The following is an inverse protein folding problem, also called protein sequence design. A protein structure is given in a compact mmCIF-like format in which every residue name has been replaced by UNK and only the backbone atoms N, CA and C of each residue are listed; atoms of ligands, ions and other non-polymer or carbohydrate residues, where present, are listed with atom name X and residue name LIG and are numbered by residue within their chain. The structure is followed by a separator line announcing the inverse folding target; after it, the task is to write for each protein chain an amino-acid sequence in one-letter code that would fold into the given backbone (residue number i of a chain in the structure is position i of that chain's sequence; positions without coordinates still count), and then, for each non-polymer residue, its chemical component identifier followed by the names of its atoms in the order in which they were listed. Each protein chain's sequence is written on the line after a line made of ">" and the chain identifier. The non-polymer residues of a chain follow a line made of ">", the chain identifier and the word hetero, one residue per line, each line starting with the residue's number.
data_IF_924463704329
#
_entry.id   IF_924463704329
#
_cell.length_a   1.000
_cell.length_b   1.000
_cell.length_c   1.000
_cell.angle_alpha   90.00
_cell.angle_beta   90.00
_cell.angle_gamma   90.00
#
_symmetry.space_group_name_H-M   'P 1'
#
loop_
_entity.id
_entity.type
_entity.pdbx_description
1 polymer ?
#
# COMPACT_ATOMS: atom_id res chain seq x y z
N UNK A 1 -20.40 -2.92 32.28
CA UNK A 1 -20.73 -4.08 31.36
C UNK A 1 -21.16 -3.28 29.89
N UNK A 2 -22.44 -2.75 30.03
CA UNK A 2 -23.31 -2.30 29.43
C UNK A 2 -22.61 -1.32 29.04
N UNK A 3 -22.32 -0.12 29.61
CA UNK A 3 -21.49 0.85 29.18
C UNK A 3 -20.33 0.94 28.03
N UNK A 4 -19.68 -0.44 28.08
CA UNK A 4 -18.13 -0.58 26.90
C UNK A 4 -19.32 -1.02 25.70
N UNK A 5 -20.34 -1.05 25.82
CA UNK A 5 -21.31 -1.64 24.23
C UNK A 5 -21.95 -0.69 23.67
N UNK A 6 -22.16 0.68 24.57
CA UNK A 6 -22.63 1.84 24.48
C UNK A 6 -21.80 2.72 23.51
N UNK A 7 -20.05 2.67 23.87
CA UNK A 7 -19.06 3.57 23.68
C UNK A 7 -18.71 2.76 21.88
N UNK A 8 -18.83 0.97 21.93
CA UNK A 8 -18.49 0.64 20.56
C UNK A 8 -19.46 1.13 19.59
N UNK A 9 -20.57 1.28 20.00
CA UNK A 9 -21.90 1.85 19.17
C UNK A 9 -21.58 3.24 18.94
N UNK A 10 -21.16 4.16 19.93
CA UNK A 10 -21.03 5.38 19.27
C UNK A 10 -19.53 5.75 18.16
N UNK A 11 -18.40 4.78 18.14
CA UNK A 11 -18.00 4.64 17.92
C UNK A 11 -18.11 4.18 16.34
N UNK A 12 -18.93 3.24 16.04
CA UNK A 12 -19.63 2.37 14.99
C UNK A 12 -19.82 3.36 14.20
N UNK A 13 -20.40 4.41 14.60
CA UNK A 13 -21.36 5.65 13.35
C UNK A 13 -20.45 5.99 12.96
N UNK A 14 -18.77 6.54 13.01
CA UNK A 14 -17.82 7.24 12.36
C UNK A 14 -17.36 6.13 11.64
N UNK A 15 -17.21 4.85 12.17
CA UNK A 15 -15.87 3.94 11.35
C UNK A 15 -16.97 3.49 9.89
N UNK A 16 -18.00 3.46 9.72
CA UNK A 16 -18.87 2.81 8.84
C UNK A 16 -18.75 3.90 7.61
N UNK A 17 -18.88 4.96 7.42
CA UNK A 17 -18.74 6.35 6.42
C UNK A 17 -16.79 6.55 5.99
N UNK A 18 -16.73 6.21 7.61
CA UNK A 18 -14.85 6.24 7.31
C UNK A 18 -14.59 4.98 5.81
N UNK A 19 -15.05 3.79 6.24
CA UNK A 19 -15.03 2.72 5.63
C UNK A 19 -15.35 2.79 3.40
N UNK A 20 -16.50 3.26 3.66
CA UNK A 20 -16.57 4.00 2.54
C UNK A 20 -16.37 5.02 1.60
N UNK A 21 -15.57 5.79 2.53
CA UNK A 21 -14.73 6.98 1.84
C UNK A 21 -13.31 6.14 1.90
N UNK A 22 -12.65 5.48 2.21
CA UNK A 22 -11.60 4.76 2.26
C UNK A 22 -11.47 3.82 0.75
N UNK A 23 -13.17 2.99 0.53
CA UNK A 23 -13.24 2.39 -0.73
C UNK A 23 -13.23 3.16 -1.41
N UNK A 24 -14.43 3.86 -1.81
CA UNK A 24 -14.12 5.11 -2.32
C UNK A 24 -13.31 5.43 -3.36
N UNK A 25 -11.84 5.89 -1.99
CA UNK A 25 -10.36 6.21 -2.41
C UNK A 25 -9.64 5.38 -2.97
N UNK A 26 -9.81 4.01 -2.45
CA UNK A 26 -8.78 3.46 -3.35
C UNK A 26 -9.73 2.26 -4.79
N UNK A 27 -10.93 2.67 -4.96
CA UNK A 27 -11.24 2.23 -6.33
C UNK A 27 -11.07 3.66 -7.41
N UNK A 28 -10.51 4.53 -6.73
CA UNK A 28 -10.05 5.79 -7.51
C UNK A 28 -8.30 5.83 -7.92
N UNK A 29 -7.44 4.82 -7.39
CA UNK A 29 -6.41 5.19 -7.44
C UNK A 29 -5.81 3.96 -8.37
N UNK A 30 -6.43 3.20 -9.04
CA UNK A 30 -5.94 2.73 -10.55
C UNK A 30 -6.49 3.49 -11.70
N UNK A 31 -7.37 4.64 -11.82
CA UNK A 31 -7.97 6.20 -12.50
C UNK A 31 -7.06 6.90 -12.45
N UNK A 32 -6.12 7.42 -11.05
CA UNK A 32 -5.23 8.05 -10.76
C UNK A 32 -3.76 7.54 -11.67
N UNK A 33 -3.75 6.12 -11.58
CA UNK A 33 -2.71 5.53 -12.28
C UNK A 33 -2.59 5.78 -13.73
N UNK A 34 -3.54 5.59 -14.48
CA UNK A 34 -3.87 5.91 -15.84
C UNK A 34 -4.16 7.36 -16.07
N UNK A 35 -4.17 8.27 -15.52
CA UNK A 35 -4.19 9.49 -16.01
C UNK A 35 -2.55 9.86 -16.13
N UNK A 36 -1.57 9.37 -15.77
CA UNK A 36 -0.44 9.64 -16.02
C UNK A 36 0.23 11.23 -15.70
N UNK A 37 0.77 11.13 -14.57
CA UNK A 37 1.11 12.10 -13.86
C UNK A 37 2.69 12.07 -15.00
N UNK A 38 2.94 13.10 -14.96
CA UNK A 38 4.21 13.49 -16.06
C UNK A 38 5.82 12.94 -14.55
N UNK A 39 6.52 12.12 -15.42
CA UNK A 39 7.48 11.26 -14.65
C UNK A 39 8.56 11.69 -13.42
N UNK A 40 8.24 13.53 -13.42
CA UNK A 40 9.18 14.13 -11.95
C UNK A 40 7.35 13.98 -11.20
N UNK A 41 6.70 14.66 -11.63
CA UNK A 41 5.03 14.56 -10.28
C UNK A 41 4.72 13.40 -10.13
N UNK A 42 5.11 12.23 -11.38
CA UNK A 42 4.55 10.92 -11.12
C UNK A 42 5.43 10.46 -9.88
N UNK A 43 7.37 11.16 -9.67
CA UNK A 43 8.45 10.75 -8.63
C UNK A 43 8.06 11.37 -7.33
N UNK A 44 6.83 12.55 -7.74
CA UNK A 44 6.82 13.18 -6.27
C UNK A 44 5.17 12.49 -5.60
N UNK A 45 4.13 12.07 -6.65
CA UNK A 45 3.25 11.03 -6.02
C UNK A 45 3.07 10.26 -6.08
N UNK A 46 4.39 8.89 -6.28
CA UNK A 46 5.06 7.83 -6.03
C UNK A 46 5.78 8.01 -4.57
N UNK A 47 5.69 9.57 -3.51
CA UNK A 47 6.25 8.90 -2.42
C UNK A 47 5.41 7.84 -1.90
N UNK A 48 5.83 6.87 -1.74
CA UNK A 48 5.36 5.80 -0.74
C UNK A 48 4.18 5.51 -0.25
N UNK A 49 4.48 6.95 0.77
CA UNK A 49 3.18 7.67 1.90
C UNK A 49 2.29 8.01 1.07
N UNK A 50 1.48 8.33 -0.14
CA UNK A 50 0.51 8.35 -0.30
C UNK A 50 -0.46 7.01 -0.46
N UNK A 51 -0.28 6.55 -1.51
CA UNK A 51 -0.92 5.49 -2.27
C UNK A 51 -0.87 4.03 -1.37
N UNK A 52 0.51 3.83 -0.76
CA UNK A 52 0.89 2.68 -0.32
C UNK A 52 0.45 3.05 1.40
N UNK A 53 0.53 4.24 1.71
CA UNK A 53 0.25 5.11 3.52
C UNK A 53 -1.70 4.67 3.61
N UNK A 54 -2.27 5.46 1.99
CA UNK A 54 -3.52 5.34 1.86
C UNK A 54 -4.12 3.34 1.87
N UNK A 55 -3.43 3.00 2.13
CA UNK A 55 -3.66 1.47 1.34
C UNK A 55 -3.79 0.43 2.44
N UNK A 56 -2.55 0.91 3.59
CA UNK A 56 -2.29 0.60 4.49
C UNK A 56 -3.24 0.84 5.89
N UNK A 57 -3.80 2.41 5.83
CA UNK A 57 -4.51 3.14 6.33
C UNK A 57 -6.12 2.02 6.77
N UNK A 58 -6.73 1.84 5.03
CA UNK A 58 -7.88 1.53 4.54
C UNK A 58 -7.97 0.14 5.25
N UNK A 59 -6.40 -0.49 5.14
CA UNK A 59 -6.53 -2.11 5.00
C UNK A 59 -6.51 -2.28 6.84
N UNK A 60 -5.77 -1.41 7.98
CA UNK A 60 -6.20 -1.26 9.18
C UNK A 60 -7.34 -0.84 9.81
N UNK A 61 -8.11 0.06 9.03
CA UNK A 61 -9.52 0.37 9.29
C UNK A 61 -10.27 -0.64 8.82
N UNK A 62 -10.02 -1.52 7.55
CA UNK A 62 -11.10 -2.46 7.52
C UNK A 62 -11.11 -3.96 8.35
N UNK A 63 -9.63 -3.87 9.16
CA UNK A 63 -9.75 -5.18 10.02
C UNK A 63 -9.87 -5.07 11.43
N UNK A 64 -10.01 -3.79 11.81
CA UNK A 64 -10.88 -3.14 13.02
C UNK A 64 -12.31 -3.39 13.43
N UNK A 65 -12.90 -3.41 11.94
CA UNK A 65 -14.62 -3.49 11.38
C UNK A 65 -14.89 -5.19 11.21
N UNK A 66 -13.70 -6.18 11.46
CA UNK A 66 -13.55 -7.64 10.85
C UNK A 66 -13.94 -7.45 9.39
N UNK A 67 -13.93 -6.95 9.07
CA UNK A 67 -13.93 -6.94 7.27
C UNK A 67 -12.24 -7.13 6.65
N UNK A 68 -11.99 -8.33 7.09
CA UNK A 68 -10.62 -8.91 6.98
C UNK A 68 -10.36 -9.22 5.00
N UNK A 69 -11.59 -9.58 4.31
CA UNK A 69 -11.25 -9.81 3.06
C UNK A 69 -11.21 -8.63 2.48
N UNK A 70 -11.83 -6.94 2.56
CA UNK A 70 -11.35 -6.23 2.26
C UNK A 70 -10.57 -5.36 2.69
N UNK A 71 -9.58 -5.77 3.90
CA UNK A 71 -8.43 -5.28 3.85
C UNK A 71 -7.60 -5.46 3.05
N UNK A 72 -7.27 -6.91 2.76
CA UNK A 72 -6.87 -7.82 1.84
C UNK A 72 -6.44 -7.20 0.34
N UNK A 73 -8.14 -7.18 -0.14
CA UNK A 73 -8.39 -5.81 -1.60
C UNK A 73 -8.02 -4.59 -1.73
N UNK A 74 -8.07 -4.22 -0.51
CA UNK A 74 -7.57 -2.39 -0.28
C UNK A 74 -6.01 -2.51 -0.17
N UNK A 75 -5.40 -3.64 0.40
CA UNK A 75 -3.55 -3.57 0.33
C UNK A 75 -3.35 -3.99 -1.30
N UNK A 76 -4.20 -4.83 -2.26
CA UNK A 76 -3.80 -5.59 -3.49
C UNK A 76 -3.91 -4.25 -4.21
N UNK A 77 -4.50 -3.33 -3.97
CA UNK A 77 -5.41 -1.89 -4.85
C UNK A 77 -4.13 -1.21 -4.73
N UNK A 78 -3.84 -0.79 -3.85
CA UNK A 78 -2.54 -0.26 -3.50
C UNK A 78 -1.28 -0.44 -4.00
N UNK A 79 -0.79 -1.75 -4.20
CA UNK A 79 -0.03 -2.43 -4.37
C UNK A 79 0.39 -2.52 -5.88
N UNK A 80 -0.95 -3.08 -6.86
CA UNK A 80 -1.63 -3.06 -8.47
C UNK A 80 -1.39 -1.37 -8.55
N UNK A 81 -1.63 -0.80 -8.27
CA UNK A 81 -1.43 0.58 -8.81
C UNK A 81 -0.03 1.17 -8.48
N UNK A 82 0.93 0.91 -7.94
CA UNK A 82 2.32 1.01 -7.57
C UNK A 82 2.49 0.42 -8.69
N UNK A 83 2.56 -1.01 -8.51
CA UNK A 83 3.55 -1.60 -9.52
C UNK A 83 2.92 -1.59 -11.44
N UNK A 84 1.76 -0.85 -11.33
CA UNK A 84 1.40 -0.33 -12.46
C UNK A 84 2.28 0.37 -12.86
N UNK A 85 2.23 1.31 -12.04
CA UNK A 85 2.82 2.86 -12.35
C UNK A 85 4.31 2.58 -12.21
N UNK A 86 5.22 1.71 -11.72
CA UNK A 86 6.47 1.51 -11.38
C UNK A 86 6.96 0.54 -12.75
N UNK A 87 5.94 -0.33 -13.35
CA UNK A 87 6.90 -0.96 -14.50
C UNK A 87 6.26 -0.42 -16.01
N UNK A 88 5.02 0.22 -15.65
CA UNK A 88 4.53 1.03 -17.48
C UNK A 88 3.70 -0.26 -17.45
N UNK A 89 3.06 -0.80 -16.74
CA UNK A 89 2.09 -1.93 -16.99
C UNK A 89 0.66 -1.76 -17.69
N UNK A 90 0.40 -1.59 -18.79
CA UNK A 90 -0.66 -1.17 -19.00
C UNK A 90 -1.82 -2.34 -19.33
N UNK A 91 -1.69 -3.69 -18.75
CA UNK A 91 -2.11 -4.70 -18.88
C UNK A 91 -3.86 -4.68 -18.96
N UNK A 92 -4.63 -4.15 -18.39
CA UNK A 92 -6.16 -3.57 -18.70
C UNK A 92 -6.45 -3.64 -19.76
N UNK A 93 -5.73 -2.68 -20.28
CA UNK A 93 -6.05 -1.38 -21.68
C UNK A 93 -5.42 -2.55 -22.67
N UNK A 94 -4.65 -3.38 -22.53
CA UNK A 94 -4.15 -4.25 -24.07
C UNK A 94 -4.71 -5.36 -23.83
N UNK A 95 -5.49 -5.63 -22.64
CA UNK A 95 -6.82 -7.08 -22.88
C UNK A 95 -7.79 -6.12 -23.53
N UNK A 96 -8.47 -4.86 -23.35
CA UNK A 96 -9.64 -4.16 -23.94
C UNK A 96 -9.13 -3.87 -25.44
N UNK A 97 -7.95 -3.56 -26.10
CA UNK A 97 -7.54 -3.06 -27.23
C UNK A 97 -7.91 -4.15 -28.35
N UNK A 98 -7.38 -6.05 -27.34
CA UNK A 98 -7.58 -6.55 -28.28
C UNK A 98 -9.36 -6.95 -28.37
N UNK A 99 -9.80 -6.55 -27.39
CA UNK A 99 -11.32 -6.83 -28.20
C UNK A 99 -12.14 -5.57 -28.85
N UNK A 100 -11.74 -4.57 -28.00
CA UNK A 100 -12.49 -3.25 -28.39
C UNK A 100 -11.49 -2.32 -28.26
N UNK A 101 -10.68 -2.47 -29.87
CA UNK A 101 -9.77 -1.15 -30.25
C UNK A 101 -10.35 0.17 -30.20
N UNK A 102 -11.45 0.37 -30.34
CA UNK A 102 -11.68 2.11 -30.36
C UNK A 102 -12.20 2.78 -29.28
N UNK A 103 -12.87 1.52 -27.90
CA UNK A 103 -12.86 2.07 -26.41
C UNK A 103 -11.39 2.30 -25.89
N UNK A 104 -10.96 1.78 -26.03
CA UNK A 104 -9.07 1.83 -25.43
C UNK A 104 -8.68 2.75 -26.38
N UNK A 105 -8.96 3.00 -27.55
CA UNK A 105 -8.27 4.38 -28.05
C UNK A 105 -9.18 5.57 -27.71
N UNK A 106 -9.96 5.60 -27.50
CA UNK A 106 -10.52 6.89 -26.81
C UNK A 106 -10.72 6.73 -25.63
N UNK A 107 -9.92 5.95 -24.38
CA UNK A 107 -9.47 6.00 -23.11
C UNK A 107 -8.30 6.24 -22.93
N UNK A 108 -8.00 6.22 -24.12
CA UNK A 108 -6.05 6.40 -24.07
C UNK A 108 -6.30 7.87 -24.64
N UNK A 109 -7.11 8.43 -25.58
CA UNK A 109 -7.13 10.42 -25.66
C UNK A 109 -7.40 10.68 -24.55
N UNK A 110 -8.44 10.19 -24.34
CA UNK A 110 -9.73 11.19 -22.65
C UNK A 110 -8.11 11.21 -21.57
N UNK A 111 -7.15 10.48 -21.61
CA UNK A 111 -6.57 10.22 -20.28
C UNK A 111 -5.08 11.27 -20.63
N UNK A 112 -4.41 11.29 -22.17
CA UNK A 112 -3.77 11.67 -22.24
C UNK A 112 -4.15 13.66 -22.49
N UNK A 113 -5.10 13.92 -22.47
CA UNK A 113 -5.77 15.28 -22.29
C UNK A 113 -5.87 15.77 -21.07
N UNK A 114 -6.08 14.61 -20.14
CA UNK A 114 -6.40 14.82 -18.52
C UNK A 114 -4.86 15.41 -17.70
N UNK A 115 -4.15 14.04 -18.61
CA UNK A 115 -2.11 14.38 -18.04
C UNK A 115 -1.98 15.81 -18.59
N UNK A 116 -2.46 16.62 -19.66
CA UNK A 116 -1.99 17.85 -19.95
C UNK A 116 -2.65 19.00 -19.84
N UNK A 117 -3.77 18.40 -19.30
CA UNK A 117 -4.28 19.58 -18.13
C UNK A 117 -3.83 19.46 -16.92
N UNK A 118 -3.53 18.41 -16.24
CA UNK A 118 -2.97 18.34 -15.05
C UNK A 118 -1.43 19.27 -14.60
N UNK A 119 -1.00 19.33 -15.83
CA UNK A 119 0.05 19.93 -16.36
C UNK A 119 -0.08 21.49 -16.30
N UNK A 120 -1.21 22.51 -16.68
CA UNK A 120 -1.51 23.86 -16.37
C UNK A 120 -2.02 24.14 -14.86
N UNK A 121 -3.11 23.86 -14.56
CA UNK A 121 -3.51 23.63 -13.07
C UNK A 121 -2.42 23.70 -12.00
N UNK A 122 -0.97 22.78 -12.17
CA UNK A 122 0.03 22.96 -10.70
C UNK A 122 0.95 24.07 -11.07
N UNK A 123 0.81 24.25 -12.39
CA UNK A 123 1.73 25.79 -12.85
C UNK A 123 1.39 26.76 -12.88
N UNK A 124 0.05 26.40 -12.54
CA UNK A 124 -0.76 28.40 -12.30
C UNK A 124 -0.48 28.17 -10.56
N UNK A 125 -0.50 27.00 -10.17
CA UNK A 125 -0.59 27.19 -8.51
C UNK A 125 0.37 27.89 -8.06
N UNK A 126 2.08 27.69 -9.47
CA UNK A 126 3.47 28.07 -8.75
C UNK A 126 3.30 29.88 -8.77
N UNK A 127 2.24 30.17 -9.67
CA UNK A 127 2.36 31.95 -10.09
C UNK A 127 1.73 32.79 -9.19
N UNK A 128 2.59 33.54 -8.45
CA UNK A 128 1.63 34.43 -7.55
C UNK A 128 0.53 35.64 -8.45
N UNK A 129 -0.05 35.77 -7.71
CA UNK A 129 -1.74 36.66 -8.11
C UNK A 129 -1.50 38.09 -9.03
N UNK A 130 -1.93 37.84 -10.16
CA UNK A 130 -2.30 38.88 -11.27
C UNK A 130 -2.97 38.90 -12.12
N UNK A 131 -4.27 39.62 -11.53
CA UNK A 131 -5.24 40.40 -12.29
C UNK A 131 -6.61 39.47 -12.64
N UNK A 132 -7.38 39.90 -12.88
CA UNK A 132 -8.81 39.11 -13.17
C UNK A 132 -9.08 38.68 -14.54
N UNK A 133 -7.93 38.48 -15.46
CA UNK A 133 -7.91 37.65 -16.34
C UNK A 133 -7.56 36.06 -15.96
N UNK A 134 -7.07 35.99 -15.10
CA UNK A 134 -6.39 34.81 -14.53
C UNK A 134 -7.87 34.38 -13.95
N UNK A 135 -8.28 34.47 -13.72
CA UNK A 135 -10.10 34.27 -12.91
C UNK A 135 -10.74 33.89 -13.85
N UNK A 136 -10.88 34.36 -14.68
CA UNK A 136 -11.57 33.67 -15.95
C UNK A 136 -10.85 32.53 -16.95
N UNK A 137 -9.93 32.95 -16.80
CA UNK A 137 -8.67 31.46 -17.41
C UNK A 137 -8.87 30.33 -16.45
N UNK A 138 -8.85 30.06 -15.30
CA UNK A 138 -8.91 29.49 -14.42
C UNK A 138 -10.43 28.93 -14.07
N UNK A 139 -11.92 29.70 -14.42
CA UNK A 139 -12.75 28.87 -14.51
C UNK A 139 -13.10 28.36 -15.87
N UNK A 140 -12.84 28.84 -16.92
CA UNK A 140 -12.42 28.02 -17.60
C UNK A 140 -12.22 26.91 -18.04
N UNK A 141 -10.92 26.69 -17.78
CA UNK A 141 -9.83 25.36 -17.50
C UNK A 141 -10.53 24.67 -16.13
N UNK A 142 -11.28 25.31 -15.36
CA UNK A 142 -12.04 24.43 -14.32
C UNK A 142 -13.55 23.53 -14.99
N UNK A 143 -13.99 23.80 -15.84
CA UNK A 143 -14.61 23.72 -16.36
C UNK A 143 -14.92 22.96 -17.68
N UNK A 144 -13.33 22.59 -18.54
CA UNK A 144 -12.89 22.36 -19.02
C UNK A 144 -12.63 20.59 -18.58
N UNK A 145 -11.89 21.21 -17.17
CA UNK A 145 -11.65 19.37 -16.56
C UNK A 145 -13.04 18.69 -16.30
N UNK A 146 -13.82 19.73 -15.52
CA UNK A 146 -14.80 18.96 -15.10
C UNK A 146 -15.56 17.65 -15.96
N UNK A 147 -16.12 18.69 -17.29
CA UNK A 147 -16.09 18.52 -18.55
C UNK A 147 -15.46 16.84 -19.40
N UNK A 148 -14.41 16.99 -19.04
CA UNK A 148 -13.23 15.87 -19.10
C UNK A 148 -13.31 14.80 -18.42
N UNK A 149 -13.48 14.62 -16.74
CA UNK A 149 -13.76 14.00 -16.04
C UNK A 149 -14.75 13.51 -16.51
N UNK A 150 -15.84 13.67 -17.21
CA UNK A 150 -17.42 13.48 -17.23
C UNK A 150 -16.98 12.36 -18.21
N UNK A 151 -16.34 12.91 -19.25
CA UNK A 151 -16.20 12.07 -20.52
C UNK A 151 -15.44 10.78 -20.07
N UNK A 152 -14.47 10.77 -19.50
CA UNK A 152 -13.83 9.80 -18.46
C UNK A 152 -14.69 8.78 -17.47
N UNK A 153 -15.57 9.38 -16.79
CA UNK A 153 -16.51 8.48 -16.17
C UNK A 153 -17.12 7.65 -17.14
N UNK A 154 -17.85 8.66 -17.97
CA UNK A 154 -18.95 8.10 -19.35
C UNK A 154 -18.32 6.80 -19.75
N UNK A 155 -16.88 7.04 -20.57
CA UNK A 155 -15.80 6.21 -21.25
C UNK A 155 -15.79 4.93 -20.30
N UNK A 156 -15.38 4.83 -19.19
CA UNK A 156 -15.27 3.63 -17.84
C UNK A 156 -16.33 2.66 -18.16
N UNK A 157 -17.80 3.45 -17.95
CA UNK A 157 -18.95 2.73 -17.24
C UNK A 157 -19.61 2.31 -18.92
N UNK A 158 -18.99 2.86 -20.26
CA UNK A 158 -19.17 2.02 -21.59
C UNK A 158 -18.39 0.75 -21.79
N UNK A 159 -17.05 0.66 -20.98
CA UNK A 159 -16.13 -0.46 -21.01
C UNK A 159 -16.82 -1.31 -20.39
N UNK A 160 -17.48 -1.02 -18.96
CA UNK A 160 -17.69 -1.70 -17.96
C UNK A 160 -19.08 -2.02 -18.29
N UNK A 161 -19.54 -2.17 -19.28
CA UNK A 161 -21.14 -2.86 -20.43
C UNK A 161 -20.93 -3.42 -20.88
N UNK A 162 -19.67 -3.97 -21.16
CA UNK A 162 -18.87 -4.95 -22.21
C UNK A 162 -18.79 -5.95 -21.13
N UNK A 163 -19.32 -7.43 -22.10
CA UNK A 163 -19.10 -8.34 -21.49
C UNK A 163 -17.72 -8.97 -21.13
N UNK A 164 -17.07 -8.98 -19.97
CA UNK A 164 -15.64 -9.27 -19.08
C UNK A 164 -14.89 -8.48 -18.91
N UNK A 165 -15.81 -7.01 -19.51
CA UNK A 165 -14.97 -6.12 -18.44
C UNK A 165 -15.67 -5.21 -17.15
N UNK A 166 -16.62 -5.91 -16.87
CA UNK A 166 -17.64 -4.78 -15.89
C UNK A 166 -17.14 -4.70 -14.59
N UNK A 167 -15.78 -5.34 -14.59
CA UNK A 167 -14.62 -4.73 -13.50
C UNK A 167 -13.20 -4.06 -13.48
N UNK A 168 -13.30 -3.86 -15.33
CA UNK A 168 -12.34 -2.51 -15.99
C UNK A 168 -12.04 -1.65 -14.68
N UNK A 169 -11.00 -1.72 -14.73
CA UNK A 169 -10.14 -0.71 -13.28
C UNK A 169 -10.89 -0.78 -11.97
N UNK A 170 -11.33 -1.87 -11.56
CA UNK A 170 -11.91 -1.80 -10.14
C UNK A 170 -10.87 -2.46 -9.42
N UNK A 171 -10.63 -2.31 -8.31
CA UNK A 171 -10.35 -3.56 -6.93
C UNK A 171 -10.46 -4.75 -7.21
N UNK A 172 -9.48 -6.14 -7.46
CA UNK A 172 -10.04 -7.26 -7.66
C UNK A 172 -10.54 -7.57 -6.74
N UNK A 173 -11.85 -8.23 -6.35
CA UNK A 173 -12.55 -9.08 -5.05
C UNK A 173 -11.71 -9.86 -4.30
N UNK A 174 -11.63 -10.17 -3.05
CA UNK A 174 -10.93 -11.49 -2.07
C UNK A 174 -11.05 -13.04 -2.78
N UNK A 175 -12.45 -13.16 -3.46
CA UNK A 175 -12.63 -14.49 -4.55
C UNK A 175 -11.65 -15.02 -5.33
N UNK A 176 -11.24 -13.85 -6.36
CA UNK A 176 -10.25 -13.78 -7.39
C UNK A 176 -8.83 -13.78 -6.46
N UNK A 177 -8.79 -13.30 -5.56
CA UNK A 177 -7.14 -12.90 -5.11
C UNK A 177 -6.67 -14.30 -3.91
N UNK A 178 -8.03 -14.95 -3.75
CA UNK A 178 -7.45 -16.65 -3.44
C UNK A 178 -6.92 -16.94 -4.19
N UNK A 179 -6.92 -17.58 -5.71
CA UNK A 179 -6.39 -18.13 -7.00
C UNK A 179 -4.63 -17.77 -5.88
N UNK A 180 -4.26 -16.77 -5.90
CA UNK A 180 -2.46 -16.51 -5.01
C UNK A 180 -1.92 -17.82 -4.12
N UNK A 181 -3.44 -18.23 -3.68
CA UNK A 181 -2.98 -19.20 -2.41
C UNK A 181 -2.88 -21.02 -3.31
N UNK A 182 -2.90 -21.15 -4.31
CA UNK A 182 -3.19 -22.19 -5.19
C UNK A 182 -1.76 -23.12 -4.51
N UNK A 183 -0.28 -23.03 -4.23
CA UNK A 183 0.39 -23.04 -4.43
C UNK A 183 1.07 -23.46 -2.97
N UNK A 184 -0.29 -22.67 -1.51
CA UNK A 184 -0.28 -23.06 -0.47
C UNK A 184 -0.64 -21.40 0.06
N UNK A 185 -0.07 -21.36 1.12
CA UNK A 185 -0.82 -20.07 2.35
C UNK A 185 0.04 -19.26 1.57
N UNK A 186 -0.92 -17.37 1.12
CA UNK A 186 0.11 -16.38 1.00
C UNK A 186 -0.19 -15.10 1.86
N UNK A 187 0.92 -14.81 2.68
CA UNK A 187 1.02 -14.23 3.84
C UNK A 187 1.08 -12.32 3.32
N UNK A 188 0.27 -11.58 3.39
CA UNK A 188 0.17 -9.70 3.58
C UNK A 188 0.69 -9.41 4.87
N UNK A 189 1.95 -8.84 4.95
CA UNK A 189 2.20 -7.95 5.96
C UNK A 189 2.00 -6.69 5.63
N UNK A 190 1.07 -5.84 6.68
CA UNK A 190 0.54 -4.40 7.03
C UNK A 190 1.21 -4.02 7.93
N UNK A 191 1.96 -2.92 7.90
CA UNK A 191 2.53 -2.06 8.89
C UNK A 191 1.80 -0.63 9.07
N UNK A 192 0.76 -0.68 9.55
CA UNK A 192 0.12 0.71 9.68
C UNK A 192 0.90 1.80 11.32
N UNK A 193 0.70 2.93 11.39
CA UNK A 193 0.78 3.50 12.32
C UNK A 193 -0.04 2.79 13.94
N UNK A 194 -1.10 2.41 13.27
CA UNK A 194 -2.26 2.10 14.62
C UNK A 194 -2.21 0.57 14.09
N UNK A 195 -1.26 -0.26 13.87
CA UNK A 195 -1.32 -1.86 14.18
C UNK A 195 -0.60 -2.31 13.13
N UNK A 196 0.58 -3.40 13.16
CA UNK A 196 1.02 -4.01 12.28
C UNK A 196 0.34 -5.42 12.80
N UNK A 197 -0.22 -5.61 11.29
CA UNK A 197 -1.18 -7.35 11.19
C UNK A 197 -0.75 -8.15 9.69
N UNK A 198 -0.21 -9.39 10.17
CA UNK A 198 -0.29 -10.35 9.14
C UNK A 198 -1.76 -11.08 8.43
N UNK A 199 -2.00 -11.07 7.42
CA UNK A 199 -3.19 -11.39 6.66
C UNK A 199 -2.67 -12.29 5.90
N UNK A 200 -3.85 -13.96 6.24
CA UNK A 200 -3.71 -15.46 6.08
C UNK A 200 -4.09 -15.64 5.04
N UNK A 201 -4.25 -15.81 3.56
CA UNK A 201 -5.06 -16.49 2.30
C UNK A 201 -4.67 -17.51 2.09
N UNK A 202 -5.19 -18.38 2.39
CA UNK A 202 -5.48 -19.45 2.12
C UNK A 202 -6.74 -20.55 0.75
N UNK A 203 -6.63 -21.23 -0.14
CA UNK A 203 -8.46 -21.44 -0.42
C UNK A 203 -8.96 -22.09 -0.23
N UNK A 204 -8.98 -22.88 1.13
CA UNK A 204 -10.19 -23.47 1.84
C UNK A 204 -10.68 -22.69 2.52
N UNK A 205 -10.68 -21.89 3.61
CA UNK A 205 -11.01 -20.72 4.50
C UNK A 205 -11.00 -19.39 3.74
N UNK A 206 -11.69 -18.69 4.50
CA UNK A 206 -12.03 -16.88 5.26
C UNK A 206 -10.11 -16.65 5.62
N UNK A 207 -10.11 -15.06 5.01
CA UNK A 207 -8.94 -15.06 5.65
C UNK A 207 -8.74 -14.60 6.99
N UNK A 208 -8.02 -14.97 7.55
CA UNK A 208 -7.25 -15.11 8.92
C UNK A 208 -6.52 -13.71 8.93
N UNK A 209 -6.89 -12.89 10.46
CA UNK A 209 -5.60 -11.80 10.59
C UNK A 209 -5.17 -12.02 11.76
N UNK A 210 -3.30 -12.13 12.31
CA UNK A 210 -2.97 -11.87 13.19
C UNK A 210 -2.27 -10.43 13.53
N UNK A 211 -2.52 -9.96 14.59
CA UNK A 211 -1.64 -8.85 15.11
C UNK A 211 -0.70 -9.33 15.53
N UNK A 212 0.69 -8.86 14.87
CA UNK A 212 2.21 -8.92 14.86
C UNK A 212 2.37 -7.95 16.47
N UNK A 213 2.11 -8.25 17.70
CA UNK A 213 2.34 -7.61 18.88
C UNK A 213 3.50 -7.27 19.74
N UNK A 214 4.66 -8.09 18.53
CA UNK A 214 5.82 -6.89 19.43
C UNK A 214 6.37 -6.31 17.74
N UNK A 215 5.70 -5.97 16.82
CA UNK A 215 6.27 -5.22 15.82
C UNK A 215 5.56 -4.10 16.11
N UNK A 216 5.95 -3.03 15.71
CA UNK A 216 5.69 -1.69 15.18
C UNK A 216 5.56 -1.07 14.14
N UNK A 217 5.21 -0.03 13.61
CA UNK A 217 5.74 0.98 12.22
C UNK A 217 6.96 1.30 12.31
N UNK A 218 7.53 1.99 13.27
CA UNK A 218 9.01 2.64 13.65
C UNK A 218 10.06 0.87 13.64
N UNK A 219 9.72 0.14 14.16
CA UNK A 219 10.41 -1.05 14.48
C UNK A 219 10.17 -1.69 12.87
N UNK A 220 9.19 -1.72 11.81
CA UNK A 220 9.21 -2.48 10.59
C UNK A 220 10.01 -1.13 9.97
N UNK A 221 9.79 -0.08 9.70
CA UNK A 221 10.53 0.74 9.09
C UNK A 221 12.20 0.59 9.09
N UNK A 222 12.79 0.58 10.48
CA UNK A 222 14.17 0.44 10.87
C UNK A 222 14.92 -0.90 10.33
N UNK A 223 13.87 -2.05 10.61
CA UNK A 223 14.40 -2.96 9.53
C UNK A 223 14.13 -3.37 8.13
N UNK A 224 13.74 -2.71 7.44
CA UNK A 224 13.12 -2.23 6.29
C UNK A 224 14.01 -1.22 5.38
N UNK A 225 14.92 -0.37 6.37
CA UNK A 225 16.10 0.64 6.00
C UNK A 225 17.63 0.05 6.62
N UNK A 226 17.20 -0.75 8.01
CA UNK A 226 18.51 -1.67 7.61
C UNK A 226 18.96 -2.80 6.71
N UNK A 227 17.24 -3.70 5.84
CA UNK A 227 17.71 -4.52 4.75
C UNK A 227 18.12 -4.05 3.64
N UNK A 228 17.54 -2.25 3.90
CA UNK A 228 18.16 -1.56 1.92
C UNK A 228 19.54 -1.23 2.05
N UNK A 229 20.02 -0.57 3.60
CA UNK A 229 21.05 -0.50 3.93
C UNK A 229 22.42 -1.75 3.81
N UNK A 230 22.32 -3.09 3.71
CA UNK A 230 22.77 -4.27 3.74
C UNK A 230 23.15 -4.81 2.02
N UNK A 231 21.86 -4.66 1.34
CA UNK A 231 21.47 -4.87 0.31
C UNK A 231 22.17 -3.83 -1.20
N UNK A 232 21.96 -2.50 -0.59
CA UNK A 232 22.99 -1.60 -1.77
C UNK A 232 24.19 -1.87 -1.50
N UNK A 233 24.72 -1.84 -0.75
CA UNK A 233 26.19 -2.53 -0.71
C UNK A 233 27.47 -1.10 -0.36
N UNK A 234 26.06 -0.37 -0.11
CA UNK A 234 26.42 0.82 0.92
C UNK A 234 26.76 0.23 2.42
N UNK A 235 28.40 1.24 2.34
CA UNK A 235 28.98 0.55 3.84
C UNK A 235 27.66 1.06 5.40
N UNK A 236 27.66 0.12 6.37
CA UNK A 236 27.08 0.05 6.84
C UNK A 236 26.86 1.28 8.53
N UNK A 237 27.89 2.62 7.46
CA UNK A 237 27.89 3.59 8.22
C UNK A 237 26.77 4.40 7.79
N UNK A 238 25.62 3.91 6.57
CA UNK A 238 24.72 4.79 6.59
C UNK A 238 23.67 4.70 7.56
N UNK A 239 23.23 3.56 8.47
CA UNK A 239 22.49 2.49 9.51
C UNK A 239 22.99 3.79 10.62
N UNK A 240 24.53 4.59 10.69
CA UNK A 240 24.57 5.59 11.84
C UNK A 240 23.74 6.42 11.80
N UNK A 241 23.62 7.00 10.71
CA UNK A 241 23.15 8.60 10.43
C UNK A 241 21.08 8.13 10.85
N UNK A 242 20.57 7.17 10.19
CA UNK A 242 19.45 6.80 10.49
C UNK A 242 19.11 6.65 12.01
N UNK A 243 19.81 5.95 12.99
CA UNK A 243 19.85 5.72 14.38
C UNK A 243 19.53 7.02 15.14
N UNK A 244 20.59 8.38 14.64
CA UNK A 244 20.60 8.95 14.82
C UNK A 244 19.39 10.33 14.97
N UNK A 245 19.28 10.38 13.50
CA UNK A 245 18.09 10.81 13.32
C UNK A 245 16.44 10.94 14.07
N UNK A 246 15.94 9.79 14.66
CA UNK A 246 14.94 9.28 15.29
C UNK A 246 15.61 9.67 16.92
N UNK A 247 15.15 10.76 17.55
CA UNK A 247 15.23 11.44 18.71
C UNK A 247 15.49 10.87 19.81
N UNK A 248 16.58 10.58 20.45
CA UNK A 248 16.89 10.25 21.99
C UNK A 248 15.92 11.06 23.01
N UNK A 249 14.80 10.52 23.33
CA UNK A 249 14.66 10.86 24.55
C UNK A 249 14.87 9.72 25.81
N UNK A 250 15.47 9.81 26.34
CA UNK A 250 16.43 8.79 27.46
C UNK A 250 15.33 8.67 28.49
N UNK A 251 14.39 7.64 28.30
CA UNK A 251 13.55 7.25 29.47
C UNK A 251 13.91 6.66 30.67
N UNK A 252 14.12 6.91 31.90
CA UNK A 252 14.74 6.43 33.18
C UNK A 252 13.96 4.80 33.32
N UNK A 253 13.20 3.88 32.40
CA UNK A 253 12.29 2.83 32.73
C UNK A 253 13.14 1.63 32.25
N UNK A 254 12.46 0.38 32.33
CA UNK A 254 12.68 -0.83 31.59
C UNK A 254 12.55 -0.50 30.10
N UNK A 255 13.66 -0.68 29.53
CA UNK A 255 13.64 -0.20 27.54
C UNK A 255 12.57 -0.95 27.01
N UNK A 256 11.98 -0.56 26.31
CA UNK A 256 10.92 -0.81 25.64
C UNK A 256 11.74 -2.05 24.12
N UNK A 257 10.70 -2.41 23.91
CA UNK A 257 11.05 -3.70 22.70
C UNK A 257 11.68 -2.63 21.18
N UNK A 258 11.40 -1.33 21.27
CA UNK A 258 12.03 -0.60 20.56
C UNK A 258 13.36 -0.21 20.96
N UNK A 259 13.56 0.38 21.87
CA UNK A 259 15.32 0.85 22.60
C UNK A 259 15.92 -0.41 22.35
N UNK A 260 15.39 -2.10 22.63
CA UNK A 260 15.83 -2.94 22.63
C UNK A 260 17.09 -3.11 21.54
N UNK A 261 15.70 -3.13 20.03
CA UNK A 261 16.19 -2.86 19.21
C UNK A 261 17.04 -2.21 18.47
N UNK A 262 17.21 -0.96 18.67
CA UNK A 262 17.91 0.32 18.44
C UNK A 262 19.59 -0.06 19.35
N UNK A 263 19.15 -0.50 20.55
CA UNK A 263 20.50 -0.94 21.37
C UNK A 263 21.24 -1.96 20.70
N UNK A 264 20.20 -3.13 20.21
CA UNK A 264 21.13 -4.14 19.40
C UNK A 264 21.79 -3.90 18.25
N UNK A 265 21.30 -2.80 17.46
CA UNK A 265 21.59 -2.12 16.17
C UNK A 265 23.35 -1.54 16.25
N UNK A 266 22.98 -0.25 18.02
CA UNK A 266 24.08 -0.08 17.86
C UNK A 266 25.56 -0.88 18.18
N UNK A 267 25.20 -2.09 19.32
CA UNK A 267 26.08 -3.11 18.85
C UNK A 267 26.42 -3.66 18.17
N UNK A 268 25.95 -3.70 16.63
CA UNK A 268 25.89 -4.39 15.67
C UNK A 268 26.88 -3.71 14.68
N UNK A 269 26.89 -2.57 15.24
CA UNK A 269 27.72 -1.60 14.07
C UNK A 269 29.64 -2.34 13.96
N UNK A 270 29.79 -2.78 14.75
CA UNK A 270 31.22 -3.55 14.79
C UNK A 270 31.57 -5.02 13.78
N UNK A 271 30.05 -5.54 13.46
CA UNK A 271 29.70 -6.82 13.05
C UNK A 271 29.68 -6.50 11.43
N UNK A 272 30.57 -8.26 10.80
CA UNK A 272 30.53 -8.12 9.18
C UNK A 272 29.05 -8.15 8.81
N UNK A 273 29.16 -7.60 7.71
CA UNK A 273 27.79 -7.63 7.04
C UNK A 273 26.63 -8.60 7.33
N UNK A 274 27.61 -10.18 7.04
CA UNK A 274 26.56 -11.26 7.64
C UNK A 274 26.16 -11.61 8.76
N UNK A 275 26.39 -11.29 9.72
CA UNK A 275 26.36 -11.31 11.49
C UNK A 275 25.14 -10.38 10.86
N UNK A 276 25.17 -9.26 10.86
CA UNK A 276 23.95 -8.20 10.97
C UNK A 276 22.33 -8.45 9.91
N UNK A 277 23.71 -9.39 8.99
CA UNK A 277 22.09 -10.22 8.06
C UNK A 277 21.43 -11.11 8.37
N UNK A 278 22.26 -12.16 9.19
CA UNK A 278 22.00 -13.33 9.86
C UNK A 278 21.25 -13.16 11.35
N UNK A 279 21.34 -11.45 11.79
CA UNK A 279 20.90 -11.11 13.37
C UNK A 279 19.52 -10.70 12.46
N UNK A 280 19.45 -9.81 11.35
CA UNK A 280 18.29 -8.93 10.98
C UNK A 280 17.23 -10.10 10.33
N UNK A 281 17.72 -11.59 9.96
CA UNK A 281 16.55 -12.60 9.73
C UNK A 281 16.01 -13.34 11.21
N UNK A 282 17.16 -13.67 12.46
CA UNK A 282 16.85 -13.91 13.35
C UNK A 282 15.64 -12.92 14.39
N UNK A 283 15.35 -11.79 14.08
CA UNK A 283 14.52 -10.73 14.39
C UNK A 283 13.32 -10.69 13.44
N UNK A 284 13.15 -10.52 11.98
CA UNK A 284 12.00 -11.20 11.50
C UNK A 284 11.70 -12.32 11.80
N UNK A 285 12.20 -13.43 11.68
CA UNK A 285 11.68 -14.56 12.25
C UNK A 285 10.56 -14.68 13.36
N UNK A 286 11.51 -13.84 14.86
CA UNK A 286 10.88 -13.68 15.80
C UNK A 286 9.54 -13.14 15.82
N UNK A 287 9.94 -11.71 15.05
CA UNK A 287 8.76 -10.57 15.03
C UNK A 287 7.37 -10.89 13.59
N UNK A 288 7.85 -12.15 12.91
CA UNK A 288 6.96 -12.23 11.72
C UNK A 288 6.28 -13.24 11.83
N UNK A 289 7.51 -14.35 11.37
CA UNK A 289 7.69 -15.77 10.88
C UNK A 289 7.08 -16.67 11.91
N UNK A 290 7.66 -16.47 12.84
CA UNK A 290 7.09 -17.33 14.35
C UNK A 290 5.54 -17.78 14.23
N UNK A 291 5.30 -16.34 14.46
CA UNK A 291 3.56 -16.27 15.26
C UNK A 291 2.78 -16.40 13.49
N UNK A 292 3.02 -16.52 12.32
CA UNK A 292 2.31 -17.18 11.32
C UNK A 292 2.81 -18.69 11.01
N UNK A 293 3.63 -19.04 11.69
CA UNK A 293 3.65 -20.46 11.54
C UNK A 293 3.38 -21.11 12.54
N UNK A 294 3.09 -20.60 13.47
CA UNK A 294 2.00 -20.85 14.83
C UNK A 294 0.88 -20.75 14.53
N UNK A 295 0.11 -19.59 13.56
CA UNK A 295 -1.34 -19.34 13.44
C UNK A 295 -1.32 -20.60 11.98
N UNK A 296 -0.29 -20.79 12.02
CA UNK A 296 -0.94 -21.79 10.34
C UNK A 296 -0.60 -23.35 10.94
N UNK A 297 -0.54 -24.11 12.32
CA UNK A 297 0.10 -24.80 12.82
C UNK A 297 0.93 -25.70 12.04
N UNK A 298 1.79 -24.99 11.35
CA UNK A 298 2.93 -25.78 10.70
C UNK A 298 3.96 -26.54 11.56
N UNK A 299 4.14 -27.75 11.64
CA UNK A 299 5.32 -28.28 12.20
C UNK A 299 6.64 -28.35 11.08
N UNK A 300 7.40 -27.82 11.73
CA UNK A 300 8.83 -27.42 10.96
C UNK A 300 9.09 -29.21 10.94
N UNK A 301 9.39 -29.95 9.72
CA UNK A 301 9.71 -31.30 9.90
C UNK A 301 11.61 -30.81 9.45
N UNK A 302 12.00 -31.13 11.03
CA UNK A 302 13.49 -31.17 11.02
C UNK A 302 14.00 -32.34 9.87
N UNK A 303 14.38 -32.29 9.01
CA UNK A 303 14.81 -33.03 8.22
C UNK A 303 16.72 -32.82 8.53
N UNK A 304 17.40 -33.46 9.09
CA UNK A 304 18.83 -33.44 9.11
C UNK A 304 19.07 -33.46 7.82
N UNK A 305 20.00 -32.18 6.93
CA UNK A 305 20.31 -32.25 5.73
C UNK A 305 19.22 -31.34 5.02
N UNK A 306 19.39 -30.10 4.42
CA UNK A 306 18.83 -29.20 3.18
C UNK A 306 17.57 -29.04 3.34
N UNK A 307 17.83 -27.29 3.90
CA UNK A 307 16.28 -26.67 3.89
C UNK A 307 15.86 -26.59 2.34
N UNK A 308 15.22 -27.47 1.80
CA UNK A 308 14.62 -27.22 0.91
C UNK A 308 12.48 -26.97 1.29
N UNK A 309 12.34 -25.59 1.11
CA UNK A 309 11.05 -25.35 1.19
C UNK A 309 10.05 -25.91 -0.09
N UNK A 310 8.67 -26.65 -0.01
CA UNK A 310 8.05 -26.80 -0.45
C UNK A 310 6.69 -26.40 -0.04
#
# INVERSE_FOLDING_TARGET
>A
MEDSIIAFRESSGISLPLLEAYETSVELLPQQAMLGLDIQSRRKALTLDLTIGLATDAAACASRLNEIGKAVEFLEAGRSVFWSQALQLHTSLDDLEAVHPELAERIRNISKELEVGSHRAVSSIRILPAVDKDHMMLDKDDARYRKLNAKWVEALDEVRRQQGFERFLRPKLMNELKAAAINGPTIILNASRSSCTAFIITLSRDVQSINLENLTWNRAQLLVDLLRALLSQNDVHMIQTLTKLQGREASTGIPTPQERLEGSIETLQDHAPNEVFGWLLGELWTLIVQPVFHALELKVKSTRNCLVLF
#
